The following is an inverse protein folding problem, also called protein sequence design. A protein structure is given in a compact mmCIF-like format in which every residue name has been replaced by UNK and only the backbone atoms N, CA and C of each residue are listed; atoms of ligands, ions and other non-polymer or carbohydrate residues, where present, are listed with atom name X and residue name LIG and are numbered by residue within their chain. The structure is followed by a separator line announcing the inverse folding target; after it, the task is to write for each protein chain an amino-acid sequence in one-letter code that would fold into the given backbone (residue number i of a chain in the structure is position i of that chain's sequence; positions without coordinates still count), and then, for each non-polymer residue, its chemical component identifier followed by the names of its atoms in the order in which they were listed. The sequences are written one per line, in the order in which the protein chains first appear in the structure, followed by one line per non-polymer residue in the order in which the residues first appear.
data_IF_237702760444
#
_entry.id   IF_237702760444
#
_cell.length_a   1.000
_cell.length_b   1.000
_cell.length_c   1.000
_cell.angle_alpha   90.00
_cell.angle_beta   90.00
_cell.angle_gamma   90.00
#
_symmetry.space_group_name_H-M   'P 1'
#
loop_
_entity.id
_entity.type
_entity.pdbx_description
1 polymer ?
#
# COMPACT_ATOMS: atom_id res chain seq x y z
N UNK A 1 -24.57 8.06 -8.88
CA UNK A 1 -23.93 8.86 -7.54
C UNK A 1 -22.53 8.47 -7.66
N UNK A 2 -21.67 9.47 -7.27
CA UNK A 2 -20.26 9.50 -7.31
C UNK A 2 -19.88 8.59 -6.07
N UNK A 3 -19.36 7.09 -6.36
CA UNK A 3 -18.65 6.21 -5.09
C UNK A 3 -18.03 6.75 -4.02
N UNK A 4 -18.54 6.83 -3.05
CA UNK A 4 -17.64 7.59 -2.15
C UNK A 4 -16.42 6.05 -1.84
N UNK A 5 -15.14 6.03 -2.52
CA UNK A 5 -14.16 5.07 -1.93
C UNK A 5 -13.78 4.85 -0.58
N UNK A 6 -14.03 5.65 0.36
CA UNK A 6 -13.89 5.60 1.93
C UNK A 6 -14.89 6.32 2.78
N UNK A 7 -15.48 6.19 4.16
CA UNK A 7 -16.23 6.65 5.04
C UNK A 7 -17.62 6.72 5.31
N UNK A 8 -18.07 5.24 4.37
CA UNK A 8 -19.48 4.63 4.42
C UNK A 8 -19.56 3.77 4.64
N UNK A 9 -19.79 2.98 5.58
CA UNK A 9 -20.44 1.56 6.34
C UNK A 9 -19.06 1.29 5.92
N UNK A 10 -17.50 1.50 5.64
CA UNK A 10 -16.52 0.72 5.29
C UNK A 10 -16.09 -0.74 6.18
N UNK A 11 -16.36 -0.38 7.59
CA UNK A 11 -16.40 -2.00 7.93
C UNK A 11 -17.26 -3.22 7.74
N UNK A 12 -18.71 -2.78 7.25
CA UNK A 12 -19.35 -3.71 6.83
C UNK A 12 -18.86 -3.67 4.76
N UNK A 13 -18.25 -3.12 4.23
CA UNK A 13 -18.17 -3.37 2.83
C UNK A 13 -16.96 -3.76 2.96
N UNK A 14 -15.57 -3.39 3.50
CA UNK A 14 -14.73 -4.18 3.85
C UNK A 14 -14.37 -5.91 4.30
N UNK A 15 -15.43 -5.80 5.48
CA UNK A 15 -15.68 -7.35 6.14
C UNK A 15 -16.45 -8.24 4.71
N UNK A 16 -17.01 -7.67 3.85
CA UNK A 16 -17.89 -8.15 3.09
C UNK A 16 -17.03 -8.86 2.07
N UNK A 17 -15.78 -7.58 1.43
CA UNK A 17 -15.17 -7.64 0.51
C UNK A 17 -14.38 -8.93 1.03
N UNK A 18 -13.75 -9.34 2.68
CA UNK A 18 -12.32 -9.95 2.93
C UNK A 18 -13.23 -11.31 2.64
N UNK A 19 -14.12 -11.49 3.33
CA UNK A 19 -15.14 -12.72 3.35
C UNK A 19 -15.30 -13.19 2.39
N UNK A 20 -15.85 -12.53 1.18
CA UNK A 20 -15.76 -13.16 -0.35
C UNK A 20 -14.65 -13.41 -1.06
N UNK A 21 -13.89 -12.73 -0.64
CA UNK A 21 -11.89 -13.28 -1.25
C UNK A 21 -11.98 -14.83 -0.74
N UNK A 22 -12.04 -14.88 0.85
CA UNK A 22 -11.65 -15.89 1.40
C UNK A 22 -12.63 -17.39 0.91
N UNK A 23 -13.48 -17.12 0.60
CA UNK A 23 -14.86 -18.06 0.26
C UNK A 23 -14.72 -18.27 -0.97
N UNK A 24 -14.26 -17.26 -1.98
CA UNK A 24 -13.83 -17.61 -3.50
C UNK A 24 -12.33 -18.23 -3.09
N UNK A 25 -11.30 -18.53 -2.70
CA UNK A 25 -9.90 -18.91 -2.81
C UNK A 25 -10.77 -20.58 -2.41
N UNK A 26 -11.67 -20.40 -1.10
CA UNK A 26 -12.37 -21.71 -0.54
C UNK A 26 -12.56 -22.92 -1.52
N UNK A 27 -13.94 -22.43 -2.37
CA UNK A 27 -14.92 -22.29 -2.99
C UNK A 27 -13.85 -22.91 -4.59
N UNK A 28 -13.05 -22.08 -5.16
CA UNK A 28 -12.52 -22.56 -5.74
C UNK A 28 -10.84 -23.60 -5.62
N UNK A 29 -11.31 -23.66 -4.67
CA UNK A 29 -9.93 -24.91 -4.33
C UNK A 29 -8.70 -24.74 -4.31
N UNK A 30 -8.31 -23.25 -4.08
CA UNK A 30 -7.05 -23.12 -4.26
C UNK A 30 -6.54 -23.06 -2.36
N UNK A 31 -5.09 -23.55 -2.03
CA UNK A 31 -4.34 -23.35 -1.03
C UNK A 31 -3.45 -22.72 -1.23
N UNK A 32 -3.45 -21.24 -1.19
CA UNK A 32 -2.25 -20.13 -1.18
C UNK A 32 -1.37 -20.48 0.48
N UNK A 33 -0.29 -20.64 -0.25
CA UNK A 33 0.69 -20.51 1.12
C UNK A 33 0.93 -19.91 1.83
N UNK A 34 0.56 -18.14 1.21
CA UNK A 34 0.70 -16.61 2.11
C UNK A 34 -0.42 -16.20 1.30
N UNK A 35 -1.53 -15.40 2.32
CA UNK A 35 -2.78 -14.44 2.04
C UNK A 35 -1.80 -13.59 2.34
N UNK A 36 -1.78 -12.24 1.42
CA UNK A 36 -1.01 -10.54 1.39
C UNK A 36 -2.02 -9.82 1.67
N UNK A 37 -2.32 -9.30 3.06
CA UNK A 37 -3.64 -8.21 3.18
C UNK A 37 -2.45 -6.92 3.34
N UNK A 38 -3.27 -5.56 2.61
CA UNK A 38 -2.28 -4.80 2.68
C UNK A 38 -3.36 -3.83 3.07
N UNK A 39 -3.10 -2.81 4.26
CA UNK A 39 -3.94 -1.90 5.32
C UNK A 39 -4.95 -2.58 6.13
N UNK A 40 -5.81 -1.35 6.86
CA UNK A 40 -6.97 -1.79 7.64
C UNK A 40 -8.27 -1.95 6.80
N UNK A 41 -8.16 -1.80 5.24
CA UNK A 41 -9.52 -2.25 4.92
C UNK A 41 -9.43 -3.72 4.50
N UNK A 42 -8.16 -4.53 4.76
CA UNK A 42 -8.00 -6.01 4.49
C UNK A 42 -7.77 -6.78 5.91
N UNK A 43 -7.62 -5.73 6.75
CA UNK A 43 -7.70 -6.24 8.14
C UNK A 43 -8.51 -7.67 8.39
N UNK A 44 -9.94 -7.68 8.03
CA UNK A 44 -10.75 -8.82 8.47
C UNK A 44 -10.27 -9.93 7.74
N UNK A 45 -9.17 -10.12 6.90
CA UNK A 45 -9.01 -11.22 6.40
C UNK A 45 -8.51 -12.04 7.82
N UNK A 46 -7.36 -11.30 8.20
CA UNK A 46 -6.47 -12.11 9.40
C UNK A 46 -7.67 -12.80 10.29
N UNK A 47 -8.34 -12.19 10.79
CA UNK A 47 -8.81 -12.45 12.51
C UNK A 47 -9.90 -13.77 11.26
N UNK A 48 -10.69 -13.51 10.56
CA UNK A 48 -11.91 -14.15 9.51
C UNK A 48 -11.06 -15.74 8.96
N UNK A 49 -9.65 -15.35 8.87
CA UNK A 49 -8.97 -16.50 8.20
C UNK A 49 -9.32 -17.44 9.33
N UNK A 50 -8.65 -17.14 10.67
CA UNK A 50 -7.79 -17.56 11.49
C UNK A 50 -8.85 -18.31 12.37
N UNK A 51 -10.41 -17.90 12.41
CA UNK A 51 -11.10 -17.97 13.14
C UNK A 51 -12.03 -19.11 12.69
N UNK A 52 -12.43 -19.16 10.94
CA UNK A 52 -13.13 -19.86 10.06
C UNK A 52 -12.60 -20.74 9.13
N UNK A 53 -11.46 -20.66 8.76
CA UNK A 53 -10.82 -21.12 7.65
C UNK A 53 -9.21 -21.53 7.76
N UNK A 54 -8.90 -21.86 8.90
CA UNK A 54 -7.73 -22.30 9.58
C UNK A 54 -8.05 -23.78 9.78
N UNK A 55 -9.11 -24.25 9.80
CA UNK A 55 -9.14 -25.79 10.09
C UNK A 55 -9.65 -26.19 8.74
N UNK A 56 -9.74 -25.88 7.82
CA UNK A 56 -9.92 -26.29 5.52
C UNK A 56 -8.67 -26.58 5.44
N UNK A 57 -9.04 -26.92 3.83
CA UNK A 57 -7.45 -27.39 3.29
C UNK A 57 -6.71 -26.04 3.57
N UNK A 58 -6.99 -25.22 4.07
CA UNK A 58 -5.69 -23.87 3.87
C UNK A 58 -5.57 -23.75 4.92
N UNK A 59 -4.83 -25.24 5.57
CA UNK A 59 -4.45 -25.24 7.12
C UNK A 59 -2.86 -24.49 7.04
N UNK A 60 -2.62 -25.27 6.24
CA UNK A 60 -1.11 -24.39 6.08
C UNK A 60 -0.84 -23.37 5.65
N UNK A 61 -1.79 -22.10 5.56
CA UNK A 61 -1.59 -20.74 4.85
C UNK A 61 -1.36 -19.88 5.42
N UNK A 62 -0.19 -19.24 5.21
CA UNK A 62 0.22 -17.64 6.41
C UNK A 62 -0.73 -16.70 6.00
N UNK A 63 -0.62 -15.88 6.98
CA UNK A 63 -0.94 -14.31 6.81
C UNK A 63 -0.47 -13.45 7.14
N UNK A 64 0.15 -12.43 6.56
CA UNK A 64 0.96 -11.36 5.51
C UNK A 64 -0.07 -10.35 5.74
N UNK A 65 0.76 -9.07 7.25
CA UNK A 65 0.24 -7.72 6.92
C UNK A 65 0.70 -6.72 6.63
N UNK A 66 0.79 -6.00 5.65
CA UNK A 66 1.24 -4.65 5.34
C UNK A 66 0.88 -3.41 5.88
N UNK A 67 1.45 -2.40 6.76
CA UNK A 67 0.85 -1.03 7.35
C UNK A 67 1.01 -0.18 6.43
N UNK A 68 0.36 0.85 5.60
CA UNK A 68 0.94 1.72 4.84
C UNK A 68 0.54 3.11 5.85
N UNK A 69 -0.75 3.11 6.89
CA UNK A 69 -0.63 4.41 7.69
C UNK A 69 -1.13 3.76 9.11
N UNK A 70 -0.26 4.19 10.27
CA UNK A 70 -0.92 3.60 11.52
C UNK A 70 -2.19 4.45 12.32
N UNK A 71 -1.87 5.83 11.23
CA UNK A 71 -2.89 6.76 12.09
C UNK A 71 -4.50 6.72 11.89
N UNK A 72 -4.72 5.55 10.83
CA UNK A 72 -6.04 5.53 10.30
C UNK A 72 -6.46 3.95 10.39
N UNK A 73 -7.33 3.81 10.97
CA UNK A 73 -7.86 2.13 11.69
C UNK A 73 -7.16 1.58 12.79
N UNK A 74 -6.15 1.88 13.11
CA UNK A 74 -5.45 1.19 14.48
C UNK A 74 -6.21 0.68 15.20
N UNK A 75 -7.04 0.23 15.57
CA UNK A 75 -8.18 -1.07 16.43
C UNK A 75 -7.77 -1.91 15.27
N UNK A 76 -8.54 -1.75 14.22
CA UNK A 76 -8.11 -2.99 12.96
C UNK A 76 -7.24 -3.59 12.73
N UNK A 77 -6.39 -2.29 12.92
CA UNK A 77 -4.68 -2.85 12.62
C UNK A 77 -4.34 -4.07 14.08
N UNK A 78 -4.58 -3.45 14.99
CA UNK A 78 -3.74 -3.61 16.33
C UNK A 78 -5.14 -5.60 16.34
N UNK A 79 -5.79 -5.52 16.21
CA UNK A 79 -6.78 -6.50 16.11
C UNK A 79 -5.87 -7.62 14.56
N UNK A 80 -5.82 -7.10 13.64
CA UNK A 80 -5.07 -7.86 12.55
C UNK A 80 -3.68 -8.31 13.31
N UNK A 81 -3.41 -7.56 13.91
CA UNK A 81 -1.54 -7.97 14.46
C UNK A 81 -1.85 -8.98 15.62
N UNK A 82 -2.51 -9.22 15.62
CA UNK A 82 -3.00 -10.47 16.68
C UNK A 82 -3.34 -11.84 15.90
N UNK A 83 -3.73 -11.91 14.90
CA UNK A 83 -3.88 -12.96 14.13
C UNK A 83 -3.27 -13.44 12.97
N UNK A 84 -2.06 -12.73 12.42
CA UNK A 84 -1.02 -12.45 11.46
C UNK A 84 0.04 -13.24 11.57
N UNK A 85 0.44 -13.95 10.70
CA UNK A 85 1.87 -14.86 10.77
C UNK A 85 3.19 -13.68 11.18
N UNK A 86 3.27 -12.65 10.32
CA UNK A 86 3.98 -11.22 9.69
C UNK A 86 3.36 -10.30 9.69
N UNK A 87 4.26 -8.65 10.27
CA UNK A 87 3.78 -7.64 9.70
C UNK A 87 4.87 -7.20 9.13
N UNK A 88 4.64 -6.32 7.78
CA UNK A 88 5.37 -5.24 7.62
C UNK A 88 4.83 -4.07 7.34
N UNK A 89 5.63 -2.95 7.20
CA UNK A 89 4.88 -1.26 7.20
C UNK A 89 6.38 -0.73 5.95
N UNK A 90 6.36 0.11 5.31
CA UNK A 90 6.72 1.24 4.20
C UNK A 90 7.97 1.39 4.23
N UNK A 91 8.70 1.41 5.69
CA UNK A 91 10.14 1.67 5.81
C UNK A 91 11.04 0.94 6.80
N UNK A 92 12.03 0.79 7.04
CA UNK A 92 12.36 0.76 8.41
C UNK A 92 12.51 1.46 9.20
N UNK A 93 12.78 2.82 8.79
CA UNK A 93 12.48 4.02 9.66
C UNK A 93 11.26 4.04 10.31
N UNK A 94 10.01 4.24 9.16
CA UNK A 94 8.86 4.41 9.63
C UNK A 94 8.21 3.06 10.72
N UNK A 95 8.78 1.47 10.73
CA UNK A 95 8.91 0.94 11.46
C UNK A 95 9.18 1.02 12.75
N UNK A 96 10.66 2.01 12.94
CA UNK A 96 10.96 2.11 14.69
C UNK A 96 10.23 3.44 14.96
N UNK A 97 9.82 4.23 14.33
CA UNK A 97 8.47 5.51 14.80
C UNK A 97 7.76 4.82 15.39
N UNK A 98 6.80 3.88 14.59
CA UNK A 98 5.74 3.27 15.31
C UNK A 98 5.90 2.19 16.73
N UNK A 99 7.28 1.73 16.79
CA UNK A 99 7.00 0.67 17.80
C UNK A 99 6.73 0.74 18.79
N UNK A 100 6.13 2.04 19.36
CA UNK A 100 5.99 2.51 20.90
C UNK A 100 4.55 2.39 20.45
N UNK A 101 3.73 2.53 19.38
CA UNK A 101 2.13 2.27 19.47
C UNK A 101 1.68 0.93 19.66
N UNK A 102 0.60 1.25 20.72
CA UNK A 102 -0.23 -0.03 21.16
C UNK A 102 -0.80 -1.33 20.67
N UNK A 103 -0.94 -0.64 19.15
CA UNK A 103 -1.26 -1.71 18.26
C UNK A 103 -0.13 -2.94 17.59
N UNK A 104 0.97 -2.09 17.97
CA UNK A 104 2.38 -2.65 17.29
C UNK A 104 3.90 -3.24 18.11
N UNK A 105 3.68 -2.43 19.30
CA UNK A 105 4.08 -2.98 20.62
C UNK A 105 3.91 -4.36 21.15
N UNK A 106 2.97 -4.55 21.25
CA UNK A 106 2.59 -6.19 21.86
C UNK A 106 3.35 -7.64 20.65
N UNK A 107 3.82 -7.05 19.44
CA UNK A 107 3.90 -7.87 18.23
C UNK A 107 5.34 -7.03 17.86
N UNK A 108 6.09 -6.77 18.47
CA UNK A 108 7.26 -6.47 17.40
C UNK A 108 8.11 -7.45 17.04
N UNK A 109 8.27 -8.58 17.60
CA UNK A 109 9.04 -9.77 16.96
C UNK A 109 8.31 -10.37 15.69
N UNK A 110 7.12 -9.87 15.17
CA UNK A 110 7.05 -10.13 13.63
C UNK A 110 6.53 -9.66 12.77
N UNK A 111 7.09 -7.35 13.49
CA UNK A 111 6.99 -6.61 12.60
C UNK A 111 8.16 -6.12 12.14
N UNK A 112 8.26 -6.29 10.81
CA UNK A 112 9.27 -5.26 9.85
C UNK A 112 9.45 -4.53 9.29
N UNK A 113 10.25 -3.07 8.65
CA UNK A 113 9.87 -2.37 7.95
C UNK A 113 11.12 -2.78 6.65
N UNK A 114 10.04 -2.47 5.50
CA UNK A 114 10.23 -2.98 4.34
C UNK A 114 10.00 -1.59 3.01
N UNK A 115 11.54 -1.07 2.59
CA UNK A 115 11.08 0.30 2.43
C UNK A 115 10.29 -0.13 0.49
N UNK A 116 9.09 0.76 0.59
CA UNK A 116 7.99 0.35 -0.52
C UNK A 116 9.26 1.57 -2.00
N UNK A 117 8.74 0.47 -3.04
CA UNK A 117 9.59 0.61 -4.30
C UNK A 117 8.62 1.23 -5.77
N UNK A 118 8.71 1.93 -6.34
CA UNK A 118 8.50 2.10 -7.63
C UNK A 118 8.45 0.78 -9.05
N UNK A 119 7.82 0.65 -9.90
CA UNK A 119 8.31 -0.17 -10.51
C UNK A 119 9.24 0.52 -11.83
N UNK A 120 10.40 0.39 -12.23
CA UNK A 120 10.93 1.53 -12.71
C UNK A 120 11.17 0.97 -14.43
N UNK A 121 10.43 0.45 -15.04
CA UNK A 121 9.85 0.19 -16.52
C UNK A 121 8.63 1.12 -16.71
N UNK A 122 7.85 1.69 -15.70
CA UNK A 122 6.50 2.30 -15.99
C UNK A 122 7.25 3.93 -15.39
N UNK A 123 8.18 4.21 -14.27
CA UNK A 123 8.54 5.20 -14.25
C UNK A 123 9.80 5.67 -14.49
N UNK A 124 10.36 4.94 -16.43
CA UNK A 124 11.50 5.57 -16.94
C UNK A 124 11.14 6.84 -17.99
N UNK A 125 11.69 7.74 -17.42
CA UNK A 125 11.81 8.75 -17.75
C UNK A 125 12.60 8.73 -19.63
N UNK A 126 13.22 7.09 -19.64
CA UNK A 126 13.58 7.23 -21.15
C UNK A 126 12.50 6.65 -22.08
N UNK A 127 11.56 5.83 -21.33
CA UNK A 127 10.27 5.32 -21.97
C UNK A 127 9.09 5.80 -21.99
N UNK A 128 8.76 6.94 -20.70
CA UNK A 128 7.91 7.55 -20.50
C UNK A 128 7.65 8.58 -21.61
N UNK A 129 6.22 8.48 -21.97
CA UNK A 129 5.42 8.87 -22.93
C UNK A 129 4.43 10.04 -22.27
N UNK A 130 4.43 10.40 -21.06
CA UNK A 130 3.68 11.64 -20.58
C UNK A 130 4.43 12.76 -20.63
N UNK A 131 6.27 12.34 -20.50
CA UNK A 131 7.08 13.66 -20.36
C UNK A 131 7.22 14.21 -21.78
N UNK A 132 7.32 15.20 -22.30
CA UNK A 132 7.46 15.82 -23.54
C UNK A 132 8.69 15.79 -23.98
N UNK A 133 9.82 15.11 -23.51
CA UNK A 133 11.27 14.86 -24.10
C UNK A 133 11.81 13.87 -23.58
N UNK A 134 11.78 12.45 -24.01
CA UNK A 134 12.49 11.24 -23.24
C UNK A 134 14.02 11.68 -22.50
N UNK A 135 14.26 11.62 -21.55
CA UNK A 135 15.98 11.70 -21.02
C UNK A 135 16.63 10.39 -20.43
N UNK A 136 17.52 10.27 -20.45
CA UNK A 136 18.67 9.35 -19.79
C UNK A 136 19.82 10.74 -18.53
N UNK A 137 20.53 9.81 -17.63
CA UNK A 137 21.14 10.70 -16.96
C UNK A 137 22.34 11.54 -18.11
N UNK A 138 22.57 10.99 -18.96
CA UNK A 138 23.02 12.11 -20.13
C UNK A 138 22.66 13.22 -20.38
N UNK A 139 21.35 12.91 -20.44
CA UNK A 139 20.35 14.66 -21.46
C UNK A 139 19.31 15.07 -20.60
N UNK A 140 19.42 14.76 -18.67
CA UNK A 140 18.66 15.46 -17.63
C UNK A 140 18.21 16.47 -17.74
N UNK A 141 19.16 17.58 -18.20
CA UNK A 141 19.30 18.74 -18.16
C UNK A 141 18.11 19.12 -19.28
N UNK A 142 18.60 18.99 -20.24
CA UNK A 142 17.17 18.95 -21.57
C UNK A 142 16.09 18.30 -21.09
N UNK A 143 16.12 17.48 -20.84
CA UNK A 143 14.70 16.80 -20.46
C UNK A 143 14.13 17.17 -19.49
N UNK A 144 14.44 17.36 -18.37
CA UNK A 144 14.09 18.36 -16.73
C UNK A 144 13.38 19.60 -17.40
N UNK A 145 14.23 20.40 -18.16
CA UNK A 145 14.02 21.68 -18.40
C UNK A 145 12.65 21.52 -19.60
N UNK A 146 12.84 20.69 -20.29
CA UNK A 146 11.45 20.52 -21.14
C UNK A 146 10.38 19.97 -20.39
N UNK A 147 10.43 19.25 -19.81
CA UNK A 147 9.24 18.75 -18.13
C UNK A 147 9.26 20.55 -17.52
N UNK A 148 9.99 20.99 -16.93
CA UNK A 148 9.86 22.17 -16.30
C UNK A 148 8.60 23.16 -17.47
N UNK A 149 9.21 23.57 -18.56
CA UNK A 149 8.75 24.63 -19.60
C UNK A 149 7.49 23.87 -19.75
N UNK A 150 6.61 22.72 -19.69
CA UNK A 150 5.26 21.35 -19.90
C UNK A 150 4.74 22.06 -18.85
N UNK A 151 5.06 21.77 -17.50
CA UNK A 151 4.23 21.84 -16.21
C UNK A 151 4.27 23.57 -16.07
N UNK A 152 5.07 24.48 -16.19
CA UNK A 152 4.50 25.77 -15.98
C UNK A 152 3.40 26.19 -17.33
N UNK A 153 3.74 25.54 -18.53
CA UNK A 153 2.38 26.58 -19.37
C UNK A 153 1.14 25.52 -19.15
N UNK A 154 1.00 24.05 -18.94
CA UNK A 154 -0.19 23.68 -18.43
C UNK A 154 -0.94 24.46 -17.30
N UNK A 155 -0.37 24.88 -16.20
CA UNK A 155 -0.66 25.30 -15.46
C UNK A 155 -0.23 27.01 -14.91
N UNK A 156 -0.22 27.86 -16.58
CA UNK A 156 -0.23 29.19 -16.48
C UNK A 156 0.77 29.78 -15.86
N UNK A 157 1.57 28.95 -14.72
CA UNK A 157 2.70 29.64 -14.84
C UNK A 157 4.12 30.36 -15.35
N UNK A 158 4.53 31.57 -15.10
CA UNK A 158 5.42 32.22 -15.51
C UNK A 158 6.52 31.06 -16.45
N UNK A 159 7.02 31.61 -17.13
CA UNK A 159 8.68 30.52 -17.85
C UNK A 159 9.63 31.01 -17.47
N UNK A 160 10.74 31.13 -16.64
CA UNK A 160 11.12 31.26 -16.06
C UNK A 160 12.11 30.27 -14.80
N UNK A 161 13.93 30.27 -15.39
CA UNK A 161 14.67 29.60 -14.84
C UNK A 161 14.31 29.23 -13.27
N UNK A 162 13.81 29.76 -12.43
CA UNK A 162 13.75 29.15 -10.85
C UNK A 162 13.30 28.08 -11.06
N UNK A 163 13.36 27.44 -9.21
CA UNK A 163 12.86 26.30 -9.35
C UNK A 163 11.16 26.18 -8.76
N UNK A 164 10.69 24.74 -9.57
CA UNK A 164 9.28 24.66 -9.16
C UNK A 164 9.20 23.88 -8.33
N UNK A 165 8.66 24.03 -7.35
CA UNK A 165 8.41 23.52 -5.73
C UNK A 165 6.84 22.97 -6.15
N UNK A 166 6.80 21.50 -6.43
CA UNK A 166 5.01 20.89 -6.19
C UNK A 166 5.09 20.64 -4.54
N UNK A 167 3.86 20.16 -4.15
CA UNK A 167 3.50 19.54 -2.79
C UNK A 167 2.39 18.71 -3.73
N UNK A 168 2.39 16.78 -3.17
CA UNK A 168 1.31 16.12 -3.79
C UNK A 168 1.03 15.70 -2.29
N UNK A 169 -0.51 16.01 -1.78
CA UNK A 169 -1.03 15.77 -0.48
C UNK A 169 -1.80 14.27 -0.86
#
# INVERSE_FOLDING_TARGET
GVGCVYGRNDDRRFGFFCHSALEFILQNEFSPHIIHCHDWSSAPVAWLYKEHYSQSRMASTRVVFTIHNLEFGAHYIGKAMTYCDKATTVSPTYSRDVAGHGAIAPHREKFYGILNGIDPDIWDPYTDNFIPVPYTCESVVEGKSAAKRALQQKFGLQQTDVPIVGIIT
#
